data_IF_396675176564
#
_entry.id   IF_396675176564
#
_cell.length_a   1.000
_cell.length_b   1.000
_cell.length_c   1.000
_cell.angle_alpha   90.00
_cell.angle_beta   90.00
_cell.angle_gamma   90.00
#
_symmetry.space_group_name_H-M   'P 1'
#
loop_
_entity.id
_entity.type
_entity.pdbx_description
1 polymer ?
#
# COMPACT_ATOMS: atom_id res chain seq x y z
N UNK A 1 8.41 16.70 -4.36
CA UNK A 1 8.38 16.82 -3.25
C UNK A 1 8.03 17.99 -1.74
N UNK A 2 7.66 17.85 -0.86
CA UNK A 2 6.97 18.59 0.18
C UNK A 2 7.28 18.50 1.56
N UNK A 3 8.34 19.63 2.01
CA UNK A 3 8.72 19.65 3.41
C UNK A 3 7.70 20.85 4.08
N UNK A 4 7.09 19.82 5.48
CA UNK A 4 6.86 20.88 6.21
C UNK A 4 7.32 21.00 8.01
N UNK A 5 8.17 22.60 7.85
CA UNK A 5 8.58 22.81 9.07
C UNK A 5 8.08 23.19 9.80
N UNK A 6 8.15 23.20 11.55
CA UNK A 6 7.44 24.33 12.26
C UNK A 6 7.83 23.78 13.71
N UNK A 7 8.08 24.28 14.84
CA UNK A 7 8.21 23.81 16.42
C UNK A 7 7.50 22.93 17.40
N UNK A 8 8.14 22.23 18.04
CA UNK A 8 7.37 21.46 18.91
C UNK A 8 5.78 22.03 19.36
N UNK A 9 4.30 21.03 18.95
CA UNK A 9 3.51 21.44 19.11
C UNK A 9 2.78 22.19 18.29
N UNK A 10 3.32 22.59 17.11
CA UNK A 10 2.71 23.39 16.38
C UNK A 10 1.52 22.57 14.84
N UNK A 11 1.08 21.10 15.70
CA UNK A 11 0.04 20.81 14.90
C UNK A 11 0.77 20.29 13.69
N UNK A 12 2.35 19.99 13.24
CA UNK A 12 2.14 19.15 12.09
C UNK A 12 1.82 18.17 11.82
N UNK A 13 2.15 17.01 13.10
CA UNK A 13 1.49 15.79 13.00
C UNK A 13 0.05 15.55 12.49
N UNK A 14 -0.57 16.31 13.29
CA UNK A 14 -2.16 16.82 13.04
C UNK A 14 -2.81 16.85 11.74
N UNK A 15 -1.76 18.16 11.08
CA UNK A 15 -2.10 18.07 9.72
C UNK A 15 -1.69 17.18 9.03
N UNK A 16 -0.87 16.29 8.76
CA UNK A 16 -0.25 14.84 8.09
C UNK A 16 -1.77 13.84 8.50
N UNK A 17 -2.11 13.93 9.63
CA UNK A 17 -2.68 12.82 10.04
C UNK A 17 -4.49 12.99 9.61
N UNK A 18 -4.42 14.48 9.24
CA UNK A 18 -5.79 15.26 8.65
C UNK A 18 -5.68 14.55 6.91
N UNK A 19 -4.29 15.39 6.59
CA UNK A 19 -4.95 14.84 4.97
C UNK A 19 -4.46 13.50 4.43
N UNK A 20 -4.25 12.87 5.39
CA UNK A 20 -4.63 11.31 5.18
C UNK A 20 -6.12 11.02 5.76
N UNK A 21 -6.67 11.14 6.02
CA UNK A 21 -7.74 11.27 6.57
C UNK A 21 -7.91 10.00 8.13
N UNK A 22 -7.02 10.05 8.19
CA UNK A 22 -6.51 9.92 9.74
C UNK A 22 -6.72 10.58 11.27
N UNK A 23 -7.30 11.99 10.67
CA UNK A 23 -7.58 12.86 11.75
C UNK A 23 -8.91 11.76 13.12
N UNK A 24 -8.60 12.24 14.22
CA UNK A 24 -8.98 11.92 15.76
C UNK A 24 -10.60 12.31 15.30
N UNK A 25 -11.95 11.89 15.39
CA UNK A 25 -13.12 11.94 15.41
C UNK A 25 -13.61 13.11 16.12
N UNK A 26 -12.44 13.17 16.99
CA UNK A 26 -13.05 14.15 18.59
C UNK A 26 -12.74 15.61 17.73
N UNK A 27 -12.08 15.68 16.84
CA UNK A 27 -11.99 17.23 16.70
C UNK A 27 -12.31 17.72 15.18
N UNK A 28 -12.36 19.05 15.49
CA UNK A 28 -12.87 19.39 13.78
C UNK A 28 -12.67 19.94 12.95
N UNK A 29 -12.79 19.72 12.03
CA UNK A 29 -11.90 19.99 10.62
C UNK A 29 -12.89 21.34 10.08
N UNK A 30 -11.80 22.31 9.43
CA UNK A 30 -12.48 23.33 8.37
C UNK A 30 -11.70 23.58 7.32
N UNK A 31 -11.91 24.14 6.03
CA UNK A 31 -11.25 24.08 4.87
C UNK A 31 -11.46 23.36 3.90
N UNK A 32 -10.90 23.31 3.05
CA UNK A 32 -11.25 22.21 1.83
C UNK A 32 -9.98 21.30 1.77
N UNK A 33 -9.79 20.46 1.12
CA UNK A 33 -8.30 19.71 0.44
C UNK A 33 -9.20 19.04 -0.86
N UNK A 34 -8.57 18.88 -2.03
CA UNK A 34 -8.76 18.80 -3.03
C UNK A 34 -7.50 17.35 -3.27
N UNK A 35 -8.13 15.98 -3.86
CA UNK A 35 -7.16 14.98 -4.64
C UNK A 35 -7.67 15.37 -6.24
N UNK A 36 -6.64 15.74 -7.02
CA UNK A 36 -6.98 15.51 -8.57
C UNK A 36 -8.07 16.41 -8.73
N UNK A 37 -8.80 17.22 -8.14
CA UNK A 37 -9.87 17.89 -8.13
C UNK A 37 -11.26 17.32 -7.70
N UNK A 38 -10.65 16.31 -6.86
CA UNK A 38 -11.91 15.52 -6.20
C UNK A 38 -11.78 15.96 -4.78
N UNK A 39 -13.15 16.68 -4.15
CA UNK A 39 -12.63 16.25 -2.51
C UNK A 39 -12.83 15.21 -1.74
N UNK A 40 -12.72 15.42 -0.56
CA UNK A 40 -11.98 14.04 0.16
C UNK A 40 -13.33 13.44 0.42
N UNK A 41 -14.51 13.48 0.44
CA UNK A 41 -15.38 12.90 0.42
C UNK A 41 -15.90 12.11 -1.06
N UNK A 42 -15.78 12.63 -1.93
CA UNK A 42 -15.38 11.64 -3.43
C UNK A 42 -14.69 10.44 -2.95
N UNK A 43 -14.09 10.13 -2.29
CA UNK A 43 -12.95 8.83 -2.45
C UNK A 43 -12.77 8.54 -0.75
N UNK A 44 -12.09 7.42 -0.75
CA UNK A 44 -11.85 6.59 0.94
C UNK A 44 -10.28 6.89 1.08
N UNK A 45 -9.82 8.55 1.47
CA UNK A 45 -8.82 9.16 1.47
C UNK A 45 -7.65 8.07 2.40
N UNK A 46 -7.83 7.21 3.08
CA UNK A 46 -6.75 6.00 3.83
C UNK A 46 -6.71 4.98 3.00
N UNK A 47 -7.53 4.74 1.60
CA UNK A 47 -6.95 3.93 0.57
C UNK A 47 -6.30 4.60 -0.47
N UNK A 48 -6.38 5.99 -0.72
CA UNK A 48 -5.60 6.65 -1.63
C UNK A 48 -4.21 7.09 -1.01
N UNK A 49 -4.20 7.17 0.00
CA UNK A 49 -3.12 8.18 0.39
C UNK A 49 -2.63 7.42 1.69
N UNK A 50 -0.87 7.03 1.48
CA UNK A 50 0.04 6.43 2.60
C UNK A 50 0.00 7.52 3.87
N UNK A 51 -0.13 7.12 5.21
CA UNK A 51 0.66 7.56 5.74
C UNK A 51 1.67 6.39 6.75
N UNK A 52 2.99 7.22 6.55
CA UNK A 52 4.27 6.55 7.70
C UNK A 52 3.77 7.36 9.15
N UNK A 53 4.02 6.72 10.02
CA UNK A 53 4.07 7.19 11.45
C UNK A 53 5.83 7.42 11.78
N UNK A 54 5.43 7.68 13.25
CA UNK A 54 7.14 7.85 13.71
C UNK A 54 7.60 6.99 14.37
N UNK A 55 6.70 5.80 14.53
CA UNK A 55 6.90 4.84 15.25
C UNK A 55 6.58 3.55 13.99
N UNK A 56 7.79 2.57 13.78
CA UNK A 56 7.40 1.69 12.92
C UNK A 56 6.97 0.46 13.94
N UNK A 57 5.31 0.08 13.35
CA UNK A 57 4.75 -1.36 14.33
C UNK A 57 4.62 -2.39 13.29
N UNK A 58 6.21 -3.36 13.76
CA UNK A 58 5.93 -4.42 13.48
C UNK A 58 6.05 -5.87 14.36
N UNK A 59 5.37 -6.83 14.09
CA UNK A 59 5.39 -8.34 15.07
C UNK A 59 6.44 -8.76 15.06
N UNK A 60 7.18 -8.58 16.07
CA UNK A 60 8.48 -9.13 16.29
C UNK A 60 8.79 -10.80 16.22
N UNK A 61 7.57 -11.09 15.98
CA UNK A 61 7.80 -12.78 15.44
C UNK A 61 8.02 -13.15 13.76
N UNK A 62 7.86 -11.97 13.26
CA UNK A 62 8.14 -11.93 11.73
C UNK A 62 8.90 -11.95 11.30
N UNK A 63 9.35 -12.39 10.21
CA UNK A 63 10.50 -12.05 9.18
C UNK A 63 10.26 -10.51 8.59
N UNK A 64 11.23 -10.06 7.98
CA UNK A 64 10.70 -8.95 6.38
C UNK A 64 10.18 -9.43 5.62
N UNK A 65 10.44 -10.74 4.73
CA UNK A 65 9.26 -11.69 4.05
C UNK A 65 8.32 -11.42 4.45
N UNK A 66 8.01 -12.12 5.91
CA UNK A 66 6.57 -12.94 6.22
C UNK A 66 5.80 -11.41 6.28
N UNK A 67 6.35 -10.13 6.48
CA UNK A 67 5.87 -8.89 7.60
C UNK A 67 5.43 -8.67 5.68
N UNK A 68 6.07 -8.58 4.72
CA UNK A 68 5.63 -8.01 3.67
C UNK A 68 4.35 -8.31 2.73
N UNK A 69 4.86 -9.95 3.06
CA UNK A 69 3.63 -10.88 2.70
C UNK A 69 2.27 -10.91 3.05
N UNK A 70 2.36 -10.73 4.56
CA UNK A 70 0.94 -10.51 5.47
C UNK A 70 0.38 -9.21 5.14
N UNK A 71 1.40 -8.52 4.54
CA UNK A 71 1.22 -6.76 4.32
C UNK A 71 0.17 -6.93 3.04
N UNK A 72 0.80 -7.83 2.18
CA UNK A 72 0.20 -7.76 1.00
C UNK A 72 -1.31 -8.42 0.98
N UNK A 73 -1.50 -9.54 1.67
CA UNK A 73 -2.26 -9.94 2.12
C UNK A 73 -3.53 -8.86 2.73
N UNK A 74 -3.37 -8.39 3.87
CA UNK A 74 -3.91 -7.40 3.96
C UNK A 74 -4.47 -6.34 2.90
N UNK A 75 -3.67 -5.98 2.43
CA UNK A 75 -4.19 -5.13 1.09
C UNK A 75 -5.48 -5.79 -0.10
N UNK A 76 -5.41 -6.90 0.00
CA UNK A 76 -6.46 -7.85 -0.33
C UNK A 76 -6.13 -8.12 -1.92
N UNK A 77 -6.62 -8.81 -2.26
CA UNK A 77 -5.83 -9.46 -3.83
C UNK A 77 -7.58 -9.14 -4.61
N UNK A 78 -8.81 -9.08 -3.88
CA UNK A 78 -9.52 -9.14 -4.38
C UNK A 78 -9.96 -8.03 -5.50
N UNK A 79 -9.83 -7.19 -5.94
CA UNK A 79 -9.83 -6.13 -7.29
C UNK A 79 -8.84 -6.87 -8.55
N UNK A 80 -7.80 -7.78 -8.18
CA UNK A 80 -6.91 -7.39 -9.46
C UNK A 80 -7.46 -8.81 -10.17
N UNK A 81 -8.42 -9.83 -9.41
CA UNK A 81 -9.06 -10.71 -10.45
C UNK A 81 -9.84 -10.41 -11.33
N UNK A 82 -10.96 -9.41 -10.85
CA UNK A 82 -12.00 -8.81 -11.78
C UNK A 82 -11.10 -8.07 -12.69
N UNK A 83 -10.48 -6.85 -12.06
CA UNK A 83 -9.45 -6.08 -13.17
C UNK A 83 -8.69 -6.99 -14.18
N UNK A 84 -7.72 -8.45 -13.91
CA UNK A 84 -7.67 -8.86 -14.96
C UNK A 84 -8.79 -9.50 -16.04
N UNK A 85 -9.80 -10.28 -15.29
CA UNK A 85 -10.63 -10.33 -16.61
C UNK A 85 -11.56 -9.49 -17.06
N UNK A 86 -11.57 -8.03 -17.01
CA UNK A 86 -11.76 -6.99 -18.04
C UNK A 86 -10.68 -6.30 -18.50
N UNK A 87 -9.51 -6.75 -18.00
CA UNK A 87 -8.34 -5.98 -18.76
C UNK A 87 -8.14 -6.93 -19.91
N UNK A 88 -8.03 -8.77 -19.74
CA UNK A 88 -8.16 -9.36 -20.69
C UNK A 88 -9.45 -9.44 -21.46
N UNK A 89 -10.89 -8.97 -21.51
CA UNK A 89 -11.73 -9.06 -22.40
C UNK A 89 -11.41 -7.91 -23.23
N UNK A 90 -10.63 -6.35 -22.62
CA UNK A 90 -10.66 -5.17 -23.22
C UNK A 90 -9.50 -5.62 -24.68
N UNK A 91 -8.33 -6.64 -24.11
CA UNK A 91 -7.29 -7.10 -25.16
C UNK A 91 -7.61 -7.24 -26.13
N UNK A 92 -8.78 -8.38 -25.76
CA UNK A 92 -8.78 -9.41 -27.24
C UNK A 92 -9.94 -8.44 -28.13
N UNK A 93 -11.07 -7.46 -27.56
CA UNK A 93 -11.62 -6.88 -27.97
C UNK A 93 -10.88 -6.00 -29.26
N UNK A 94 -9.66 -5.38 -28.51
CA UNK A 94 -9.02 -4.30 -28.92
C UNK A 94 -8.10 -5.17 -30.28
N UNK A 95 -7.46 -6.38 -30.12
CA UNK A 95 -6.34 -7.24 -30.90
C UNK A 95 -5.28 -7.17 -30.10
N UNK A 96 -4.97 -6.83 -29.00
CA UNK A 96 -3.72 -6.17 -28.50
C UNK A 96 -3.22 -7.60 -27.94
N UNK A 97 -2.17 -7.72 -27.84
CA UNK A 97 -0.72 -9.48 -27.56
C UNK A 97 -0.55 -8.51 -26.48
N UNK A 98 -0.88 -8.77 -25.45
CA UNK A 98 0.35 -8.65 -24.22
C UNK A 98 1.47 -8.82 -24.44
N UNK A 99 2.24 -8.57 -23.62
CA UNK A 99 4.02 -8.59 -23.29
C UNK A 99 3.35 -10.35 -22.19
N UNK A 100 4.08 -11.37 -22.73
CA UNK A 100 4.09 -12.40 -22.59
C UNK A 100 4.89 -12.71 -20.84
N UNK A 101 5.73 -11.19 -20.62
CA UNK A 101 6.60 -11.58 -19.08
C UNK A 101 5.18 -10.90 -18.04
N UNK A 102 4.63 -9.61 -18.39
CA UNK A 102 3.91 -9.13 -18.05
C UNK A 102 2.62 -9.59 -17.71
N UNK A 103 2.01 -10.62 -18.63
CA UNK A 103 1.20 -11.31 -18.42
C UNK A 103 0.94 -12.53 -17.70
N UNK A 104 2.10 -13.06 -17.35
CA UNK A 104 2.36 -14.35 -17.03
C UNK A 104 2.66 -13.36 -15.48
N UNK A 105 3.53 -12.57 -15.23
CA UNK A 105 3.41 -11.90 -13.61
C UNK A 105 2.12 -11.60 -13.40
N UNK A 106 1.55 -10.57 -13.78
CA UNK A 106 0.19 -10.59 -13.59
C UNK A 106 -0.84 -11.82 -13.17
N UNK A 107 -1.21 -12.58 -13.67
CA UNK A 107 -1.67 -13.59 -13.48
C UNK A 107 -1.27 -14.25 -12.47
N UNK A 108 0.22 -14.85 -12.16
CA UNK A 108 0.92 -15.38 -11.22
C UNK A 108 0.15 -14.65 -10.11
N UNK A 109 0.06 -12.73 -9.84
CA UNK A 109 -0.43 -12.00 -8.62
C UNK A 109 -1.58 -12.26 -8.28
N UNK A 110 -2.18 -12.36 -9.17
CA UNK A 110 -3.90 -12.92 -8.52
C UNK A 110 -4.37 -14.21 -8.73
N UNK A 111 -3.02 -15.32 -8.10
CA UNK A 111 -3.46 -16.54 -7.89
C UNK A 111 -3.41 -16.58 -6.50
N UNK A 112 -4.65 -17.07 -5.23
CA UNK A 112 -4.92 -17.34 -4.14
C UNK A 112 -4.40 -18.51 -3.96
N UNK A 113 -4.00 -18.50 -2.78
CA UNK A 113 -3.20 -19.96 -1.38
C UNK A 113 -1.93 -20.08 -1.95
N UNK A 114 -1.40 -19.12 -2.70
CA UNK A 114 0.63 -19.65 -2.61
C UNK A 114 0.92 -19.28 -1.22
N UNK A 115 1.97 -19.91 -0.86
CA UNK A 115 2.66 -19.48 1.06
C UNK A 115 3.48 -18.53 0.97
N UNK A 116 4.18 -18.04 -0.63
CA UNK A 116 4.64 -16.55 -0.73
C UNK A 116 3.87 -16.20 -1.94
N UNK A 117 3.70 -14.63 -2.00
CA UNK A 117 3.04 -14.07 -2.88
C UNK A 117 4.62 -13.62 -4.12
N UNK A 118 4.22 -13.61 -5.46
CA UNK A 118 5.21 -13.18 -6.42
C UNK A 118 5.51 -12.08 -6.07
N UNK A 119 4.18 -11.71 -5.58
CA UNK A 119 4.26 -9.87 -5.26
C UNK A 119 5.69 -9.50 -4.11
N UNK A 120 5.69 -10.46 -3.16
CA UNK A 120 6.58 -10.10 -2.42
C UNK A 120 7.63 -10.19 -3.03
N UNK A 121 8.22 -11.72 -3.63
CA UNK A 121 9.32 -11.46 -4.14
C UNK A 121 9.81 -10.31 -5.01
N UNK A 122 9.18 -10.31 -5.72
CA UNK A 122 9.61 -9.16 -6.61
C UNK A 122 10.06 -7.43 -6.18
N UNK A 123 9.04 -7.27 -5.07
CA UNK A 123 9.39 -6.47 -4.07
C UNK A 123 10.81 -6.52 -2.89
N UNK A 124 11.00 -7.68 -2.51
CA UNK A 124 12.28 -7.80 -1.93
C UNK A 124 13.46 -7.74 -2.65
N UNK A 125 13.18 -8.22 -4.18
CA UNK A 125 14.32 -7.97 -5.06
C UNK A 125 14.65 -6.40 -5.39
N UNK A 126 13.39 -6.07 -6.07
CA UNK A 126 13.57 -4.78 -6.54
C UNK A 126 13.76 -3.57 -5.27
N UNK A 127 13.84 -3.38 -4.50
CA UNK A 127 13.75 -2.64 -3.08
C UNK A 127 15.55 -3.29 -2.17
N UNK A 128 16.18 -4.32 -2.86
CA UNK A 128 17.28 -4.87 -2.82
C UNK A 128 17.35 -5.36 -1.15
N UNK A 129 16.27 -6.06 -0.81
CA UNK A 129 15.62 -6.51 0.58
C UNK A 129 16.05 -7.86 0.89
N UNK A 130 16.58 -8.63 -0.24
CA UNK A 130 16.81 -10.07 -0.03
C UNK A 130 17.92 -10.80 0.85
N UNK A 131 19.00 -10.14 0.94
CA UNK A 131 20.15 -10.30 1.97
C UNK A 131 19.36 -10.23 3.72
N UNK A 132 18.21 -9.60 4.15
CA UNK A 132 17.72 -9.37 5.63
C UNK A 132 15.96 -10.17 5.02
N UNK A 133 15.75 -10.83 4.40
CA UNK A 133 14.69 -11.34 3.65
C UNK A 133 13.76 -12.06 5.23
N UNK A 134 14.75 -12.97 5.78
CA UNK A 134 14.75 -13.65 6.49
C UNK A 134 15.11 -13.44 7.90
N UNK A 135 15.01 -12.13 8.28
CA UNK A 135 15.92 -11.40 9.72
C UNK A 135 14.25 -11.18 10.11
N UNK A 136 14.14 -11.71 11.42
CA UNK A 136 12.80 -10.59 12.19
C UNK A 136 13.29 -9.46 12.24
N UNK A 137 12.00 -8.77 12.08
CA UNK A 137 11.72 -7.64 12.42
C UNK A 137 10.88 -6.90 13.29
N UNK A 138 11.16 -6.39 14.18
CA UNK A 138 10.71 -5.72 15.35
C UNK A 138 11.15 -5.60 16.42
N UNK A 139 10.57 -4.71 17.66
CA UNK A 139 11.00 -5.38 19.12
C UNK A 139 9.78 -5.70 19.54
N UNK A 140 9.40 -6.95 20.77
CA UNK A 140 8.62 -7.32 22.02
C UNK A 140 7.90 -5.88 22.37
N UNK A 141 6.97 -5.66 21.40
CA UNK A 141 6.12 -4.04 21.76
C UNK A 141 5.79 -4.35 23.34
N UNK A 142 6.01 -4.24 24.30
CA UNK A 142 6.33 -3.95 25.65
C UNK A 142 5.04 -2.58 25.88
#
# INVERSE_FOLDING_TARGET
>A
MTLLLGPPSSGKTRLLLALAGRLGSDLKVSGRVTYNGHGMDEFVPQRTSAYTSQYDLHAGEMTVRETLDFSARCQGVGGLSDMLAELSRREKAANIKPDPDIDIYMKAAALEGQKTSVVTEYMLKILGLEICADTLVGDVMK
#
